data_IF_321937673693
#
_entry.id   IF_321937673693
#
_cell.length_a   1.000
_cell.length_b   1.000
_cell.length_c   1.000
_cell.angle_alpha   90.00
_cell.angle_beta   90.00
_cell.angle_gamma   90.00
#
_symmetry.space_group_name_H-M   'P 1'
#
loop_
_entity.id
_entity.type
_entity.pdbx_description
1 polymer ?
#
# COMPACT_ATOMS: atom_id res chain seq x y z
N UNK A 1 -18.78 -17.58 -12.91
CA UNK A 1 -19.51 -16.98 -12.86
C UNK A 1 -20.35 -16.50 -11.28
N UNK A 2 -21.23 -17.95 -10.77
CA UNK A 2 -21.90 -17.81 -9.76
C UNK A 2 -21.32 -16.40 -8.30
N UNK A 3 -20.09 -16.46 -8.34
CA UNK A 3 -19.21 -15.82 -7.20
C UNK A 3 -19.25 -14.29 -7.52
N UNK A 4 -19.27 -13.81 -8.51
CA UNK A 4 -19.32 -12.43 -9.22
C UNK A 4 -20.87 -11.87 -9.17
N UNK A 5 -21.49 -12.41 -9.11
CA UNK A 5 -23.33 -12.39 -9.00
C UNK A 5 -23.04 -12.31 -7.66
N UNK A 6 -23.19 -12.91 -6.58
CA UNK A 6 -23.02 -13.37 -5.14
C UNK A 6 -22.39 -11.63 -4.21
N UNK A 7 -20.93 -11.02 -4.72
CA UNK A 7 -20.40 -10.16 -4.47
C UNK A 7 -21.30 -9.08 -4.38
N UNK A 8 -21.73 -8.72 -5.65
CA UNK A 8 -23.22 -7.36 -5.80
C UNK A 8 -23.45 -7.43 -5.06
N UNK A 9 -24.25 -7.79 -3.63
CA UNK A 9 -24.75 -7.69 -2.78
C UNK A 9 -24.19 -7.34 -1.49
N UNK A 10 -22.96 -7.78 -0.99
CA UNK A 10 -21.97 -7.15 -0.27
C UNK A 10 -22.00 -6.26 -0.22
N UNK A 11 -22.37 -5.22 0.76
CA UNK A 11 -21.82 -3.75 0.92
C UNK A 11 -20.26 -3.00 0.56
N UNK A 12 -19.67 -4.38 2.02
CA UNK A 12 -18.33 -4.10 1.71
C UNK A 12 -18.20 -4.01 0.29
N UNK A 13 -18.24 -4.86 -0.72
CA UNK A 13 -17.68 -4.95 -1.68
C UNK A 13 -17.57 -3.42 -2.34
N UNK A 14 -18.83 -2.62 -2.25
CA UNK A 14 -19.33 -1.32 -2.77
C UNK A 14 -18.26 0.10 -1.92
N UNK A 15 -18.08 -0.16 -0.59
CA UNK A 15 -17.10 0.16 -0.17
C UNK A 15 -15.75 0.59 -0.51
N UNK A 16 -15.00 -0.99 -0.65
CA UNK A 16 -14.00 -1.45 -1.04
C UNK A 16 -13.62 -0.20 -2.37
N UNK A 17 -14.77 -0.48 -3.32
CA UNK A 17 -14.55 -0.15 -4.91
C UNK A 17 -14.64 1.80 -4.60
N UNK A 18 -15.30 2.39 -3.60
CA UNK A 18 -15.20 3.66 -3.52
C UNK A 18 -14.16 4.10 -3.16
N UNK A 19 -13.46 3.53 -2.10
CA UNK A 19 -12.33 3.87 -1.24
C UNK A 19 -10.95 3.67 -2.68
N UNK A 20 -11.00 2.63 -3.30
CA UNK A 20 -10.42 2.32 -4.21
C UNK A 20 -10.47 3.44 -5.29
N UNK A 21 -11.44 3.91 -6.02
CA UNK A 21 -11.59 4.57 -6.85
C UNK A 21 -10.83 6.10 -6.67
N UNK A 22 -11.46 6.50 -5.14
CA UNK A 22 -10.95 7.68 -4.32
C UNK A 22 -9.46 7.69 -4.40
N UNK A 23 -8.97 6.74 -3.77
CA UNK A 23 -7.35 6.22 -3.91
C UNK A 23 -6.47 6.79 -5.34
N UNK A 24 -7.39 6.00 -6.54
CA UNK A 24 -6.56 6.33 -7.65
C UNK A 24 -6.96 7.41 -8.02
N UNK A 25 -8.18 7.84 -8.27
CA UNK A 25 -8.16 9.53 -8.76
C UNK A 25 -6.94 10.76 -7.74
N UNK A 26 -6.84 10.03 -6.43
CA UNK A 26 -5.51 10.82 -5.56
C UNK A 26 -4.38 10.82 -6.05
N UNK A 27 -4.03 9.32 -6.51
CA UNK A 27 -2.69 9.15 -6.72
C UNK A 27 -2.39 9.45 -8.19
N UNK A 28 -3.40 9.40 -9.38
CA UNK A 28 -3.55 9.96 -10.71
C UNK A 28 -3.10 11.70 -10.29
N UNK A 29 -4.00 12.60 -9.72
CA UNK A 29 -3.49 13.48 -9.17
C UNK A 29 -2.73 14.37 -8.47
N UNK A 30 -1.72 13.26 -7.51
CA UNK A 30 -0.46 13.34 -6.97
C UNK A 30 0.65 13.27 -8.50
N UNK A 31 0.36 12.51 -9.12
CA UNK A 31 1.27 12.16 -10.06
C UNK A 31 1.35 13.14 -10.90
N UNK A 32 0.95 13.94 -11.27
CA UNK A 32 0.50 15.03 -12.26
C UNK A 32 1.26 16.53 -11.55
N UNK A 33 1.91 16.52 -10.16
CA UNK A 33 2.82 17.56 -9.50
C UNK A 33 4.00 16.97 -8.98
N UNK A 34 3.87 15.68 -8.34
CA UNK A 34 5.21 15.08 -7.94
C UNK A 34 5.84 14.30 -9.07
N UNK A 35 6.98 14.37 -9.06
CA UNK A 35 7.95 13.36 -10.28
C UNK A 35 8.35 12.03 -9.38
N UNK A 36 7.78 10.77 -10.53
CA UNK A 36 7.68 9.74 -10.14
C UNK A 36 8.78 9.18 -9.33
N UNK A 37 9.96 9.57 -9.35
CA UNK A 37 11.28 9.18 -9.02
C UNK A 37 11.04 9.55 -7.03
N UNK A 38 10.07 10.11 -6.70
CA UNK A 38 9.77 11.00 -5.20
C UNK A 38 8.61 10.34 -5.20
N UNK A 39 7.52 10.05 -5.59
CA UNK A 39 6.29 9.24 -5.83
C UNK A 39 6.42 7.53 -4.99
N UNK A 40 7.10 7.39 -6.05
CA UNK A 40 7.71 5.62 -5.65
C UNK A 40 8.53 4.90 -4.62
N UNK A 41 9.42 6.13 -4.11
CA UNK A 41 9.74 5.87 -3.10
C UNK A 41 8.35 6.18 -1.90
N UNK A 42 7.69 6.61 -1.81
CA UNK A 42 6.31 6.51 -0.96
C UNK A 42 5.59 5.51 -0.85
N UNK A 43 5.45 4.48 -1.79
CA UNK A 43 4.31 3.68 -2.36
C UNK A 43 5.69 2.53 -1.61
N UNK A 44 6.91 2.37 -1.53
CA UNK A 44 7.62 1.43 -1.15
C UNK A 44 7.77 1.68 0.60
N UNK A 45 7.42 2.08 1.30
CA UNK A 45 7.08 2.43 2.77
C UNK A 45 5.86 1.61 3.21
N UNK A 46 4.89 1.55 2.25
CA UNK A 46 4.05 0.21 2.67
C UNK A 46 4.46 -0.44 2.80
N UNK A 47 5.59 -1.54 2.13
CA UNK A 47 6.02 -2.34 2.61
C UNK A 47 6.58 -2.57 4.32
N UNK A 48 6.70 -1.59 4.96
CA UNK A 48 6.99 -1.77 5.94
C UNK A 48 5.84 -1.26 7.04
N UNK A 49 4.72 -0.38 6.60
CA UNK A 49 4.16 0.47 7.04
C UNK A 49 3.10 -0.44 7.52
N UNK A 50 2.31 -1.27 6.55
CA UNK A 50 1.77 -1.79 6.25
C UNK A 50 1.50 -3.59 7.56
N UNK A 51 2.83 -4.24 6.97
CA UNK A 51 3.13 -5.45 8.44
C UNK A 51 3.12 -4.50 9.73
N UNK A 52 3.42 -3.69 9.71
CA UNK A 52 3.43 -3.10 11.33
C UNK A 52 1.89 -2.73 11.51
N UNK A 53 1.11 -1.97 10.41
CA UNK A 53 -0.02 -2.11 11.42
C UNK A 53 -1.30 -3.20 11.71
N UNK A 54 -0.89 -4.12 10.35
CA UNK A 54 -1.34 -5.33 10.31
C UNK A 54 -0.71 -6.15 12.34
N UNK A 55 0.34 -5.76 12.63
CA UNK A 55 0.53 -6.48 13.52
C UNK A 55 0.03 -5.71 15.11
N UNK A 56 -0.23 -4.37 15.02
CA UNK A 56 -0.36 -3.89 15.72
C UNK A 56 -2.26 -3.84 15.96
N UNK A 57 -2.42 -3.72 14.84
CA UNK A 57 -4.20 -3.94 14.89
C UNK A 57 -5.02 -4.89 14.92
N UNK A 58 -4.19 -6.10 14.17
CA UNK A 58 -5.29 -7.39 13.96
C UNK A 58 -3.93 -8.47 14.21
N UNK A 59 -3.22 -8.31 15.38
CA UNK A 59 -2.38 -8.97 15.85
C UNK A 59 -1.09 -10.06 15.41
N UNK A 60 -1.46 -9.46 13.66
CA UNK A 60 -0.77 -10.85 12.67
C UNK A 60 0.72 -10.86 13.22
N UNK A 61 1.57 -12.20 13.42
CA UNK A 61 2.86 -12.53 13.59
C UNK A 61 3.58 -11.63 12.29
N UNK A 62 4.63 -11.01 12.47
CA UNK A 62 5.93 -10.73 11.94
C UNK A 62 6.81 -11.95 11.50
N UNK A 63 7.09 -12.45 10.68
CA UNK A 63 8.01 -12.96 10.13
C UNK A 63 9.60 -12.81 10.57
N UNK A 64 10.39 -13.44 10.77
CA UNK A 64 11.99 -13.24 10.62
C UNK A 64 12.05 -12.35 9.25
N UNK A 65 12.03 -13.80 8.15
CA UNK A 65 12.22 -13.22 6.89
C UNK A 65 11.23 -11.91 6.38
N UNK A 66 10.40 -11.72 6.66
CA UNK A 66 9.10 -11.05 6.50
C UNK A 66 10.26 -9.15 6.91
N UNK A 67 10.35 -9.53 8.28
CA UNK A 67 11.39 -8.36 9.05
C UNK A 67 12.74 -7.77 8.11
N UNK A 68 13.17 -9.41 7.81
CA UNK A 68 14.83 -8.75 7.27
C UNK A 68 14.07 -8.12 5.72
N UNK A 69 13.27 -8.56 5.32
CA UNK A 69 12.95 -8.10 3.62
C UNK A 69 12.39 -6.29 4.22
N UNK A 70 11.42 -6.52 4.45
CA UNK A 70 10.97 -4.49 5.30
C UNK A 70 12.65 -4.08 5.51
N UNK A 71 13.68 -4.56 6.33
CA UNK A 71 14.39 -3.83 6.25
C UNK A 71 15.49 -3.23 5.17
N UNK A 72 15.45 -3.92 4.40
CA UNK A 72 16.10 -4.47 3.00
C UNK A 72 15.31 -3.16 2.30
N UNK A 73 14.25 -2.94 2.18
CA UNK A 73 13.06 -2.24 1.70
C UNK A 73 13.55 -0.64 2.01
N UNK A 74 13.40 -0.60 3.52
CA UNK A 74 13.07 0.52 3.98
C UNK A 74 15.04 1.47 3.66
N UNK A 75 15.92 0.30 3.53
CA UNK A 75 16.97 0.89 3.47
C UNK A 75 17.06 1.13 2.17
N UNK A 76 16.68 0.73 1.29
CA UNK A 76 16.89 1.19 -0.11
C UNK A 76 16.05 2.51 -0.69
N UNK A 77 14.86 2.36 -0.09
CA UNK A 77 14.25 3.80 -0.21
C UNK A 77 14.65 5.25 0.51
N UNK A 78 15.56 4.75 1.52
CA UNK A 78 16.52 6.05 2.24
C UNK A 78 17.32 6.40 1.16
N UNK A 79 18.00 5.26 0.76
CA UNK A 79 19.16 5.55 -0.08
C UNK A 79 18.76 6.23 -1.62
N UNK A 80 17.43 5.87 -2.29
CA UNK A 80 16.78 6.59 -3.20
C UNK A 80 16.42 7.94 -2.62
N UNK A 81 15.73 8.00 -1.49
CA UNK A 81 15.32 9.62 -1.00
C UNK A 81 16.73 10.47 -0.61
N UNK A 82 18.14 9.89 -0.45
CA UNK A 82 18.89 10.67 -0.37
C UNK A 82 19.65 11.12 -1.76
N UNK A 83 18.94 10.62 -2.62
CA UNK A 83 19.72 10.73 -4.11
C UNK A 83 18.84 11.70 -4.93
N UNK A 84 17.61 12.19 -4.64
CA UNK A 84 16.89 13.18 -4.82
C UNK A 84 17.24 14.48 -4.61
#
# INVERSE_FOLDING_TARGET
MAALASGLHQPLLWGALVLYGSMTILWIQLLRSVPLNIAYPFIALAFGLVPLFSFVLFNEPISTPQLCGILFIISGVMIIGFSA
#
